data_IF_865341873447
#
_entry.id   IF_865341873447
#
_cell.length_a   1.000
_cell.length_b   1.000
_cell.length_c   1.000
_cell.angle_alpha   90.00
_cell.angle_beta   90.00
_cell.angle_gamma   90.00
#
_symmetry.space_group_name_H-M   'P 1'
#
loop_
_entity.id
_entity.type
_entity.pdbx_description
1 polymer ?
#
# COMPACT_ATOMS: atom_id res chain seq x y z
N UNK A 1 8.31 1.30 -5.28
CA UNK A 1 7.54 0.10 -5.24
C UNK A 1 6.33 0.11 -4.57
N UNK A 2 5.98 0.48 -3.36
CA UNK A 2 4.83 0.32 -2.30
C UNK A 2 4.25 1.49 -2.50
N UNK A 3 4.83 2.61 -2.31
CA UNK A 3 4.01 4.04 -3.09
C UNK A 3 3.58 4.07 -4.27
N UNK A 4 4.20 3.40 -4.96
CA UNK A 4 4.17 3.97 -6.35
C UNK A 4 2.71 3.16 -6.46
N UNK A 5 2.50 1.75 -6.22
CA UNK A 5 1.60 0.68 -6.44
C UNK A 5 0.41 1.63 -5.57
N UNK A 6 0.52 1.71 -4.49
CA UNK A 6 -0.94 2.31 -3.89
C UNK A 6 -1.11 3.74 -4.60
N UNK A 7 -0.31 4.89 -4.84
CA UNK A 7 -0.81 6.05 -5.85
C UNK A 7 -1.33 5.20 -7.05
N UNK A 8 -1.08 4.38 -7.52
CA UNK A 8 -1.77 4.47 -8.96
C UNK A 8 -3.33 3.36 -8.69
N UNK A 9 -3.37 3.13 -7.29
CA UNK A 9 -4.60 2.55 -7.20
C UNK A 9 -5.22 3.47 -5.84
N UNK A 10 -4.90 4.56 -5.85
CA UNK A 10 -5.96 5.36 -5.10
C UNK A 10 -5.71 5.16 -3.14
N UNK A 11 -4.53 4.81 -2.64
CA UNK A 11 -4.18 4.01 -1.73
C UNK A 11 -4.93 2.74 -1.43
N UNK A 12 -5.59 2.17 -1.92
CA UNK A 12 -6.71 0.76 -1.96
C UNK A 12 -5.60 0.06 -1.78
N UNK A 13 -5.72 -0.34 -0.47
CA UNK A 13 -4.59 -1.69 -0.10
C UNK A 13 -4.69 -2.71 -0.76
N UNK A 14 -5.92 -3.42 -1.44
CA UNK A 14 -6.40 -4.51 -1.95
C UNK A 14 -5.71 -4.53 -3.38
N UNK A 15 -5.63 -3.27 -3.92
CA UNK A 15 -5.13 -3.75 -5.68
C UNK A 15 -3.70 -3.25 -5.43
N UNK A 16 -3.03 -2.45 -4.49
CA UNK A 16 -1.84 -2.24 -4.26
C UNK A 16 -1.05 -3.90 -4.22
N UNK A 17 -1.93 -4.60 -2.87
CA UNK A 17 -1.45 -5.84 -2.68
C UNK A 17 -1.16 -7.11 -3.68
N UNK A 18 -2.35 -6.74 -4.46
CA UNK A 18 -2.41 -8.08 -5.92
C UNK A 18 -1.73 -7.80 -6.75
N UNK A 19 -1.40 -5.98 -6.95
CA UNK A 19 -0.08 -5.99 -7.95
C UNK A 19 1.38 -6.00 -7.35
N UNK A 20 1.33 -5.86 -6.17
CA UNK A 20 2.34 -6.09 -5.61
C UNK A 20 2.78 -7.75 -5.53
N UNK A 21 2.24 -8.60 -5.62
CA UNK A 21 1.83 -10.25 -5.43
C UNK A 21 2.17 -10.52 -4.12
N UNK A 22 1.68 -9.79 -3.12
CA UNK A 22 1.88 -9.98 -2.01
C UNK A 22 0.49 -9.67 -0.41
N UNK A 23 0.43 -10.67 0.17
CA UNK A 23 -0.63 -10.41 0.98
C UNK A 23 -0.79 -9.22 1.54
N UNK A 24 -2.02 -8.92 1.60
CA UNK A 24 -2.64 -7.81 2.19
C UNK A 24 -2.58 -7.15 3.44
N UNK A 25 -2.30 -7.98 4.29
CA UNK A 25 -1.78 -8.18 5.71
C UNK A 25 -0.27 -7.68 5.73
N UNK A 26 0.40 -8.26 4.82
CA UNK A 26 2.03 -7.98 4.67
C UNK A 26 2.24 -6.26 4.33
N UNK A 27 1.26 -6.18 3.29
CA UNK A 27 1.42 -5.02 2.93
C UNK A 27 1.23 -3.66 3.93
N UNK A 28 -0.07 -4.02 4.88
CA UNK A 28 -0.63 -3.09 5.76
C UNK A 28 0.74 -3.25 6.60
N UNK A 29 0.98 -4.04 7.03
CA UNK A 29 2.70 -3.83 8.33
C UNK A 29 3.90 -3.65 7.54
N UNK A 30 4.25 -3.63 6.50
CA UNK A 30 5.08 -2.80 5.77
C UNK A 30 4.49 -0.87 5.86
N UNK A 31 2.97 -0.79 5.41
CA UNK A 31 3.06 0.47 4.90
C UNK A 31 2.78 1.13 6.51
N UNK A 32 2.27 0.61 8.12
CA UNK A 32 2.50 0.93 9.35
C UNK A 32 3.82 1.22 9.76
N UNK A 33 5.10 0.67 9.34
CA UNK A 33 6.47 0.27 9.82
C UNK A 33 6.84 1.63 8.70
N UNK A 34 6.56 1.82 7.51
CA UNK A 34 7.09 2.91 7.12
C UNK A 34 6.30 4.23 6.93
N UNK A 35 5.24 4.57 7.84
CA UNK A 35 4.46 5.35 7.40
C UNK A 35 3.73 6.10 6.31
N UNK A 36 3.57 5.03 5.38
CA UNK A 36 3.06 5.24 3.77
C UNK A 36 1.44 5.33 4.37
N UNK A 37 0.98 6.17 5.28
CA UNK A 37 -0.36 6.50 5.14
C UNK A 37 -0.45 7.20 4.00
N UNK A 38 -1.78 7.46 3.52
CA UNK A 38 -2.62 8.46 2.76
C UNK A 38 -2.05 9.63 3.34
N UNK A 39 -2.15 10.56 2.38
CA UNK A 39 -1.24 11.84 3.83
C UNK A 39 -3.27 12.45 3.28
N UNK A 40 -3.03 12.59 4.48
CA UNK A 40 -4.44 13.53 5.15
C UNK A 40 -3.98 14.73 5.01
N UNK A 41 -4.60 15.28 3.69
CA UNK A 41 -4.92 16.73 3.64
C UNK A 41 -5.90 17.26 4.84
#
# INVERSE_FOLDING_TARGET
LIKQSLSKHDYVVARAAETLGMRRTTLVEKMRKYDLQKPSE
#
